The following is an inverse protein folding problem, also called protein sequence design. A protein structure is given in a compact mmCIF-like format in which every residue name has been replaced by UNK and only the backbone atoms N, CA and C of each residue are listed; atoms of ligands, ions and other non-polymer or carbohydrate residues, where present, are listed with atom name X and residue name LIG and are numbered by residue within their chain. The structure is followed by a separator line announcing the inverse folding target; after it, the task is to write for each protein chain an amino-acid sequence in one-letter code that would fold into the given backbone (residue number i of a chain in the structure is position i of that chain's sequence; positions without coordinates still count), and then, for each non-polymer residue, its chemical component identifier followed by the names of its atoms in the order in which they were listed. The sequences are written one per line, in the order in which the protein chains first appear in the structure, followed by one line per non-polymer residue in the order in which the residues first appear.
data_IF_865334481344
#
_entry.id   IF_865334481344
#
_cell.length_a   1.000
_cell.length_b   1.000
_cell.length_c   1.000
_cell.angle_alpha   90.00
_cell.angle_beta   90.00
_cell.angle_gamma   90.00
#
_symmetry.space_group_name_H-M   'P 1'
#
loop_
_entity.id
_entity.type
_entity.pdbx_description
1 polymer ?
#
# COMPACT_ATOMS: atom_id res chain seq x y z
N UNK A 1 8.43 -5.86 -21.79
CA UNK A 1 9.17 -4.91 -21.00
C UNK A 1 9.97 -5.48 -19.84
N UNK A 2 11.07 -5.26 -19.87
CA UNK A 2 12.28 -5.99 -18.88
C UNK A 2 12.37 -4.71 -17.65
N UNK A 3 11.54 -5.83 -16.47
CA UNK A 3 11.88 -4.53 -15.48
C UNK A 3 13.17 -4.50 -14.71
N UNK A 4 13.52 -3.55 -14.41
CA UNK A 4 14.72 -3.47 -13.08
C UNK A 4 14.35 -3.92 -11.77
N UNK A 5 15.12 -5.09 -11.65
CA UNK A 5 15.34 -5.87 -9.89
C UNK A 5 15.05 -4.49 -9.22
N UNK A 6 15.53 -3.39 -9.79
CA UNK A 6 15.50 -2.42 -8.26
C UNK A 6 13.86 -1.90 -7.95
N UNK A 7 13.06 -1.84 -9.00
CA UNK A 7 11.75 -1.71 -9.13
C UNK A 7 10.97 -2.53 -8.04
N UNK A 8 11.69 -3.66 -7.96
CA UNK A 8 10.55 -5.11 -6.70
C UNK A 8 11.52 -4.23 -5.72
N UNK A 9 12.89 -3.59 -5.24
CA UNK A 9 13.12 -3.35 -3.86
C UNK A 9 12.52 -2.61 -3.78
N UNK A 10 12.32 -1.41 -4.19
CA UNK A 10 12.48 0.23 -3.56
C UNK A 10 10.04 0.48 -3.94
N UNK A 11 9.36 0.01 -4.41
CA UNK A 11 8.35 0.79 -4.85
C UNK A 11 7.16 0.19 -4.47
N UNK A 12 7.24 -0.76 -3.00
CA UNK A 12 6.43 -1.46 -2.33
C UNK A 12 6.78 -0.47 -0.74
N UNK A 13 7.56 -0.10 -0.71
CA UNK A 13 7.60 0.92 0.29
C UNK A 13 7.59 2.15 0.18
N UNK A 14 8.23 2.83 -1.15
CA UNK A 14 7.86 4.11 -1.79
C UNK A 14 6.29 4.30 -1.94
N UNK A 15 5.62 3.11 -2.34
CA UNK A 15 3.78 3.49 -2.29
C UNK A 15 3.10 3.43 -0.61
N UNK A 16 3.54 2.65 0.41
CA UNK A 16 3.61 2.45 1.67
C UNK A 16 3.82 4.07 2.32
N UNK A 17 5.01 4.80 1.90
CA UNK A 17 5.22 5.92 2.46
C UNK A 17 4.02 7.50 1.85
N UNK A 18 3.76 6.70 0.62
CA UNK A 18 2.97 8.03 0.19
C UNK A 18 1.92 7.66 0.90
N UNK A 19 1.28 6.19 0.96
CA UNK A 19 0.25 5.78 1.32
C UNK A 19 0.06 6.33 2.80
N UNK A 20 0.89 6.50 3.53
CA UNK A 20 1.20 6.88 4.81
C UNK A 20 0.74 8.43 5.14
N UNK A 21 1.54 9.07 4.35
CA UNK A 21 0.83 10.97 3.93
C UNK A 21 0.06 11.01 3.58
N UNK A 22 -0.51 10.56 2.86
CA UNK A 22 -1.87 10.64 1.80
C UNK A 22 -3.15 10.26 3.27
N UNK A 23 -3.01 9.21 3.01
CA UNK A 23 -4.26 8.29 4.40
C UNK A 23 -4.37 9.21 5.71
N UNK A 24 -3.17 10.11 6.26
CA UNK A 24 -3.50 10.61 6.92
C UNK A 24 -3.58 11.82 7.29
N UNK A 25 -3.32 12.52 6.14
CA UNK A 25 -3.10 13.71 5.64
C UNK A 25 -4.85 13.44 5.31
N UNK A 26 -5.60 12.63 4.50
CA UNK A 26 -6.82 12.69 4.34
C UNK A 26 -7.86 12.70 5.65
N UNK A 27 -7.48 11.81 6.78
CA UNK A 27 -7.96 11.46 8.03
C UNK A 27 -8.07 12.96 8.75
N UNK A 28 -6.82 13.41 9.02
CA UNK A 28 -6.97 14.75 9.42
C UNK A 28 -7.68 16.00 8.75
N UNK A 29 -7.95 16.12 7.62
CA UNK A 29 -8.66 17.11 6.70
C UNK A 29 -10.15 16.54 6.81
N UNK A 30 -10.64 15.26 6.50
CA UNK A 30 -11.85 15.11 6.88
C UNK A 30 -12.14 14.85 8.57
N UNK A 31 -11.12 15.05 9.29
CA UNK A 31 -12.13 15.17 10.85
C UNK A 31 -12.30 16.91 10.81
N UNK A 32 -11.43 17.73 10.73
CA UNK A 32 -11.19 19.07 10.35
C UNK A 32 -12.57 19.33 9.35
N UNK A 33 -12.74 18.81 8.42
CA UNK A 33 -14.00 19.57 7.61
C UNK A 33 -15.15 18.61 7.81
N UNK A 34 -15.72 17.77 8.86
CA UNK A 34 -16.70 16.93 9.73
C UNK A 34 -17.10 16.17 8.87
N UNK A 35 -16.55 15.02 7.77
CA UNK A 35 -16.53 14.20 6.65
C UNK A 35 -16.85 12.71 7.93
N UNK A 36 -16.21 12.70 9.11
CA UNK A 36 -16.35 11.79 9.86
C UNK A 36 -18.19 12.01 10.86
N UNK A 37 -18.96 13.14 10.86
CA UNK A 37 -20.11 13.15 10.94
C UNK A 37 -21.38 13.17 10.03
N UNK A 38 -20.88 12.96 8.68
CA UNK A 38 -21.71 12.60 7.34
C UNK A 38 -21.78 11.28 7.14
N UNK A 39 -23.03 10.46 7.67
CA UNK A 39 -23.43 8.66 7.47
C UNK A 39 -23.40 8.63 5.99
N UNK A 40 -22.70 6.95 6.30
CA UNK A 40 -23.18 6.50 4.79
C UNK A 40 -23.42 4.90 5.27
N UNK A 41 -24.32 4.62 5.45
CA UNK A 41 -24.99 3.59 5.55
C UNK A 41 -24.16 3.66 7.31
N UNK A 42 -24.20 2.25 7.67
CA UNK A 42 -23.75 2.04 9.24
C UNK A 42 -22.40 2.62 9.21
N UNK A 43 -21.25 3.19 8.35
CA UNK A 43 -20.48 3.77 8.66
C UNK A 43 -20.08 5.15 7.93
N UNK A 44 -19.52 6.26 8.45
CA UNK A 44 -18.92 7.90 8.20
C UNK A 44 -18.70 7.86 6.80
N UNK A 45 -18.67 8.63 5.81
CA UNK A 45 -17.90 9.39 4.80
C UNK A 45 -16.58 9.28 5.17
N UNK A 46 -15.68 9.58 5.96
CA UNK A 46 -14.33 9.52 6.58
C UNK A 46 -13.86 8.17 6.29
N UNK A 47 -14.57 6.70 6.89
CA UNK A 47 -14.32 5.86 7.16
C UNK A 47 -14.32 5.21 5.40
N UNK A 48 -15.46 5.56 5.15
CA UNK A 48 -15.63 4.80 3.69
C UNK A 48 -14.45 5.35 2.74
N UNK A 49 -14.01 6.68 2.49
CA UNK A 49 -12.56 7.23 2.20
C UNK A 49 -11.59 6.55 2.38
N UNK A 50 -11.23 7.03 3.71
CA UNK A 50 -9.98 5.49 3.92
C UNK A 50 -9.84 4.04 3.96
N UNK A 51 -10.74 3.58 3.67
CA UNK A 51 -11.44 2.28 3.63
C UNK A 51 -10.66 2.14 1.89
N UNK A 52 -11.64 2.74 1.15
CA UNK A 52 -11.32 2.53 -0.20
C UNK A 52 -9.62 3.41 -0.76
N UNK A 53 -9.21 4.33 0.11
CA UNK A 53 -7.70 4.59 0.14
C UNK A 53 -6.71 3.27 0.13
N UNK A 54 -7.14 2.58 1.30
CA UNK A 54 -6.38 1.20 1.62
C UNK A 54 -6.81 0.40 0.87
N UNK A 55 -8.09 -0.24 0.58
CA UNK A 55 -8.28 -1.07 -0.41
C UNK A 55 -7.31 -0.75 -2.11
N UNK A 56 -7.13 0.67 -2.52
CA UNK A 56 -6.21 0.84 -3.50
C UNK A 56 -5.14 0.71 -3.26
N UNK A 57 -4.20 0.87 -2.11
CA UNK A 57 -3.01 0.80 -1.88
C UNK A 57 -2.49 -0.12 -1.65
N UNK A 58 -3.27 -1.67 -0.87
CA UNK A 58 -3.21 -3.07 -1.10
C UNK A 58 -3.51 -3.46 -2.29
N UNK A 59 -4.02 -2.98 -3.47
CA UNK A 59 -4.43 -3.51 -4.93
C UNK A 59 -3.19 -3.11 -5.32
N UNK A 60 -3.01 -1.99 -5.37
CA UNK A 60 -1.31 -1.76 -6.22
C UNK A 60 -0.42 -2.16 -5.60
N UNK A 61 0.23 -2.40 -4.56
CA UNK A 61 1.37 -2.92 -3.92
C UNK A 61 1.50 -4.66 -4.33
N UNK A 62 0.33 -5.29 -4.44
CA UNK A 62 -0.12 -6.52 -4.81
C UNK A 62 -0.04 -6.80 -6.03
N UNK A 63 -0.64 -5.57 -7.00
CA UNK A 63 -0.25 -5.83 -8.41
C UNK A 63 0.49 -5.82 -8.84
N UNK A 64 1.77 -4.71 -8.58
CA UNK A 64 2.48 -4.66 -8.55
C UNK A 64 3.71 -5.59 -8.27
N UNK A 65 3.34 -5.97 -7.47
CA UNK A 65 4.12 -7.12 -7.25
C UNK A 65 3.70 -8.62 -7.83
N UNK A 66 2.66 -8.46 -8.30
CA UNK A 66 3.00 -9.74 -9.64
C UNK A 66 3.15 -9.03 -10.58
N UNK A 67 2.88 -8.14 -11.45
CA UNK A 67 3.31 -8.01 -12.99
C UNK A 67 4.72 -7.91 -12.94
N UNK A 68 5.59 -7.44 -11.81
CA UNK A 68 7.07 -7.45 -11.60
C UNK A 68 6.90 -9.03 -11.24
N UNK A 69 6.98 -10.08 -10.62
CA UNK A 69 6.48 -11.20 -10.58
C UNK A 69 7.12 -11.90 -11.73
N UNK A 70 5.87 -11.51 -12.76
CA UNK A 70 5.60 -12.33 -13.94
C UNK A 70 6.42 -12.04 -14.93
N UNK A 71 7.32 -10.60 -15.41
CA UNK A 71 7.87 -9.95 -16.11
C UNK A 71 9.30 -9.82 -15.73
N UNK A 72 10.06 -10.64 -14.78
CA UNK A 72 11.41 -11.30 -14.63
C UNK A 72 11.85 -11.85 -15.17
N UNK A 73 12.54 -12.18 -16.40
CA UNK A 73 13.11 -12.84 -16.94
C UNK A 73 14.17 -13.56 -16.06
N UNK A 74 14.67 -14.87 -16.62
CA UNK A 74 15.78 -15.81 -16.26
C UNK A 74 17.02 -14.99 -15.79
N UNK A 75 17.16 -14.98 -14.33
CA UNK A 75 18.43 -14.34 -13.85
C UNK A 75 19.46 -14.23 -14.47
N UNK A 76 20.04 -13.80 -14.91
CA UNK A 76 21.55 -13.46 -15.45
C UNK A 76 22.87 -13.92 -15.17
N UNK A 77 22.93 -13.54 -13.40
CA UNK A 77 23.75 -13.85 -12.39
C UNK A 77 23.12 -14.05 -11.02
N UNK A 78 23.90 -14.82 -9.98
CA UNK A 78 23.82 -14.81 -9.04
C UNK A 78 23.00 -13.98 -7.79
N UNK A 79 24.18 -13.07 -8.44
CA UNK A 79 23.27 -11.61 -7.99
C UNK A 79 22.44 -11.12 -8.07
N UNK A 80 21.63 -11.22 -9.37
CA UNK A 80 20.58 -10.54 -9.46
C UNK A 80 19.54 -11.26 -9.15
N UNK A 81 19.72 -13.11 -9.03
CA UNK A 81 18.81 -13.97 -8.39
C UNK A 81 18.51 -13.71 -6.94
N UNK A 82 19.80 -13.11 -6.11
CA UNK A 82 19.40 -12.59 -4.91
C UNK A 82 18.73 -11.19 -4.70
N UNK A 83 19.32 -10.10 -5.47
CA UNK A 83 18.19 -9.12 -5.39
C UNK A 83 16.74 -9.40 -5.90
N UNK A 84 16.06 -10.43 -6.74
CA UNK A 84 15.11 -10.35 -6.56
C UNK A 84 14.32 -11.32 -5.50
N UNK A 85 14.84 -11.96 -5.19
CA UNK A 85 14.94 -12.43 -3.51
C UNK A 85 14.14 -11.82 -2.34
N UNK A 86 15.59 -10.74 -2.48
CA UNK A 86 15.02 -9.66 -1.33
C UNK A 86 14.12 -9.05 -2.09
N UNK A 87 13.98 -8.46 -3.34
CA UNK A 87 13.21 -7.63 -3.82
C UNK A 87 11.38 -8.27 -3.30
N UNK A 88 11.57 -9.56 -3.41
CA UNK A 88 9.89 -10.53 -3.10
C UNK A 88 9.89 -10.38 -1.39
N UNK A 89 10.71 -10.17 -1.01
CA UNK A 89 10.33 -10.11 0.68
C UNK A 89 10.23 -8.81 1.23
N UNK A 90 10.83 -7.85 0.32
CA UNK A 90 10.66 -6.59 0.79
C UNK A 90 8.85 -5.99 -0.07
N UNK A 91 8.59 -6.74 -0.42
CA UNK A 91 7.38 -6.73 -1.17
C UNK A 91 6.39 -6.97 -0.12
N UNK A 92 6.34 -8.00 -0.11
CA UNK A 92 6.02 -8.83 1.01
C UNK A 92 5.74 -8.01 2.62
N UNK A 93 6.79 -7.60 2.98
CA UNK A 93 7.23 -7.12 4.14
C UNK A 93 6.30 -5.83 4.07
N UNK A 94 6.10 -5.16 3.17
CA UNK A 94 5.25 -3.72 2.56
C UNK A 94 3.50 -3.69 2.36
N UNK A 95 3.49 -5.16 2.32
CA UNK A 95 1.99 -6.03 2.26
C UNK A 95 1.76 -6.26 3.97
N UNK A 96 2.75 -6.56 4.20
CA UNK A 96 2.12 -6.79 5.58
C UNK A 96 1.96 -5.31 7.14
N UNK A 97 3.00 -4.74 6.58
CA UNK A 97 3.19 -3.12 6.94
C UNK A 97 2.33 -2.38 6.40
N UNK A 98 1.66 -2.30 5.61
CA UNK A 98 -0.06 -1.76 4.85
C UNK A 98 -0.86 -2.07 5.63
N UNK A 99 -0.92 -3.49 6.16
CA UNK A 99 -2.55 -3.52 6.63
C UNK A 99 -2.22 -3.75 7.99
N UNK A 100 -1.10 -3.99 9.14
CA UNK A 100 -0.47 -3.71 10.27
C UNK A 100 -1.29 -2.11 10.45
N UNK A 101 -0.15 -1.59 9.85
CA UNK A 101 -0.14 0.11 10.46
C UNK A 101 -1.33 0.94 9.90
N UNK A 102 -2.42 0.57 8.62
CA UNK A 102 -3.54 0.66 8.31
C UNK A 102 -4.89 0.09 8.13
N UNK A 103 -4.95 -0.86 8.72
CA UNK A 103 -6.20 -1.13 8.89
C UNK A 103 -6.91 -1.42 10.50
N UNK A 104 -6.33 -0.30 11.05
CA UNK A 104 -6.41 0.45 12.16
C UNK A 104 -7.84 1.50 11.84
N UNK A 105 -8.34 1.71 10.39
CA UNK A 105 -9.23 2.41 10.01
C UNK A 105 -10.39 1.85 10.01
N UNK A 106 -10.68 0.41 9.87
CA UNK A 106 -11.78 -0.62 9.79
C UNK A 106 -12.08 -0.48 11.42
N UNK A 107 -11.15 -0.43 12.78
CA UNK A 107 -11.86 -0.16 13.85
C UNK A 107 -11.78 0.49 14.84
N UNK A 108 -10.53 1.34 14.71
CA UNK A 108 -10.25 2.51 15.45
C UNK A 108 -11.35 4.07 15.02
N UNK A 109 -11.45 4.96 16.21
CA UNK A 109 -11.93 6.13 16.17
C UNK A 109 -11.02 6.53 15.48
N UNK A 110 -11.91 7.51 14.64
CA UNK A 110 -10.94 8.42 13.28
C UNK A 110 -10.64 9.51 13.59
N UNK A 111 -11.33 10.54 14.21
CA UNK A 111 -11.66 11.62 15.15
C UNK A 111 -12.31 11.59 16.65
#
# INVERSE_FOLDING_TARGET
MKVSPFLLLLTGFVIWSGAFLGLYGAQATGCHLGWHQINIGPISALRLLLAVMLVATVSLIAGLHVIAARSLGEPQSENARLLIKIGGMLQAAALVATVITYGGVMWLTLC
#
